data_IF_745843489412
#
_entry.id   IF_745843489412
#
_cell.length_a   1.000
_cell.length_b   1.000
_cell.length_c   1.000
_cell.angle_alpha   90.00
_cell.angle_beta   90.00
_cell.angle_gamma   90.00
#
_symmetry.space_group_name_H-M   'P 1'
#
loop_
_entity.id
_entity.type
_entity.pdbx_description
1 polymer ?
#
# COMPACT_ATOMS: atom_id res chain seq x y z
N UNK A 1 2.73 -11.11 -11.27
CA UNK A 1 3.62 -9.96 -10.33
C UNK A 1 4.84 -10.53 -9.45
N UNK A 2 5.52 -10.30 -10.05
CA UNK A 2 6.88 -10.51 -9.61
C UNK A 2 6.86 -9.56 -8.29
N UNK A 3 7.61 -9.58 -7.01
CA UNK A 3 7.72 -8.95 -5.74
C UNK A 3 7.97 -7.53 -5.91
N UNK A 4 8.99 -7.28 -7.06
CA UNK A 4 8.95 -6.13 -7.39
C UNK A 4 8.00 -5.00 -8.18
N UNK A 5 7.63 -5.47 -8.65
CA UNK A 5 6.31 -4.73 -9.40
C UNK A 5 5.01 -4.67 -8.13
N UNK A 6 5.07 -5.55 -7.24
CA UNK A 6 3.89 -5.14 -6.36
C UNK A 6 4.84 -4.17 -4.82
N UNK A 7 5.99 -4.13 -4.78
CA UNK A 7 6.96 -2.74 -3.92
C UNK A 7 6.78 -1.95 -4.55
N UNK A 8 6.72 -1.83 -6.13
CA UNK A 8 6.70 -0.34 -6.97
C UNK A 8 5.41 0.13 -6.82
N UNK A 9 4.31 -0.70 -6.55
CA UNK A 9 3.12 -0.34 -6.51
C UNK A 9 2.08 0.00 -4.88
N UNK A 10 3.14 -0.37 -3.90
CA UNK A 10 2.93 -0.03 -2.48
C UNK A 10 3.86 1.86 -2.61
N UNK A 11 4.96 2.02 -3.03
CA UNK A 11 5.60 2.96 -3.09
C UNK A 11 4.81 3.97 -3.59
N UNK A 12 4.21 3.76 -4.83
CA UNK A 12 3.67 4.27 -5.63
C UNK A 12 1.90 4.64 -4.57
N UNK A 13 1.37 4.21 -4.22
CA UNK A 13 0.17 4.22 -3.33
C UNK A 13 0.95 5.07 -2.32
N UNK A 14 1.75 4.83 -1.75
CA UNK A 14 2.63 5.52 -0.34
C UNK A 14 2.57 7.10 -0.78
N UNK A 15 2.79 7.50 -1.77
CA UNK A 15 3.67 9.01 -2.49
C UNK A 15 1.91 9.54 -2.51
N UNK A 16 1.19 8.67 -3.49
CA UNK A 16 -0.05 9.27 -3.35
C UNK A 16 -1.01 9.37 -1.93
N UNK A 17 -1.08 8.51 -1.49
CA UNK A 17 -1.09 9.10 0.09
C UNK A 17 -0.96 10.50 0.88
N UNK A 18 0.69 10.27 0.70
CA UNK A 18 1.09 11.27 1.78
C UNK A 18 0.63 12.69 0.68
N UNK A 19 0.50 12.87 -0.86
CA UNK A 19 0.26 14.48 -1.17
C UNK A 19 -1.02 14.39 -1.29
N UNK A 20 -1.92 13.34 -1.21
CA UNK A 20 -3.49 13.72 -0.52
C UNK A 20 -3.59 14.04 0.34
N UNK A 21 -2.82 13.32 1.20
CA UNK A 21 -3.03 13.98 3.21
C UNK A 21 -2.65 15.39 3.45
N UNK A 22 -1.33 15.44 2.31
CA UNK A 22 -0.74 17.17 3.01
C UNK A 22 -1.50 18.19 2.13
N UNK A 23 -2.17 18.08 0.67
CA UNK A 23 -3.37 18.67 0.11
C UNK A 23 -4.48 18.49 0.80
N UNK A 24 -5.15 17.54 1.43
CA UNK A 24 -6.15 17.94 1.66
C UNK A 24 -6.39 17.52 3.63
N UNK A 25 -6.49 16.52 3.65
CA UNK A 25 -6.86 15.80 4.89
C UNK A 25 -6.68 14.79 5.09
N UNK A 26 -6.15 14.17 5.96
CA UNK A 26 -6.12 12.40 6.56
C UNK A 26 -7.54 11.67 6.51
N UNK A 27 -8.62 12.84 6.71
CA UNK A 27 -9.55 12.84 6.93
C UNK A 27 -10.43 12.47 5.53
N UNK A 28 -10.12 12.70 4.38
CA UNK A 28 -9.98 12.94 3.33
C UNK A 28 -10.89 11.73 2.78
N UNK A 29 -11.82 11.61 2.25
CA UNK A 29 -12.49 9.84 1.78
C UNK A 29 -11.41 9.05 0.73
N UNK A 30 -11.14 10.33 -0.45
CA UNK A 30 -10.08 9.73 -1.08
C UNK A 30 -8.57 9.62 -0.16
N UNK A 31 -7.75 10.20 0.35
CA UNK A 31 -6.72 9.49 1.40
C UNK A 31 -7.17 7.86 2.01
N UNK A 32 -8.53 8.15 2.70
CA UNK A 32 -9.37 6.66 2.91
C UNK A 32 -8.91 5.26 2.27
N UNK A 33 -9.76 5.51 1.11
CA UNK A 33 -9.44 5.25 0.02
C UNK A 33 -8.17 4.38 -0.33
N UNK A 34 -7.46 5.90 -0.69
CA UNK A 34 -6.04 5.47 -0.97
C UNK A 34 -5.36 4.28 0.29
N UNK A 35 -5.37 5.06 1.30
CA UNK A 35 -4.71 3.81 2.58
C UNK A 35 -5.03 2.42 2.60
N UNK A 36 -6.74 2.29 2.46
CA UNK A 36 -7.25 0.97 2.32
C UNK A 36 -6.52 0.00 1.12
N UNK A 37 -6.48 0.66 0.07
CA UNK A 37 -6.23 0.13 -1.13
C UNK A 37 -4.61 -0.41 -0.64
N UNK A 38 -3.29 0.56 0.08
CA UNK A 38 -2.05 0.13 0.54
C UNK A 38 -2.63 -0.54 1.76
N UNK A 39 -3.09 -0.70 2.52
CA UNK A 39 -3.10 -2.29 3.41
C UNK A 39 -3.68 -3.02 2.58
N UNK A 40 -4.02 -3.73 1.79
CA UNK A 40 -4.54 -4.51 1.35
C UNK A 40 -3.26 -5.14 0.48
N UNK A 41 -2.63 -4.00 0.12
CA UNK A 41 -1.15 -3.98 -0.65
C UNK A 41 0.22 -5.17 0.28
N UNK A 42 0.21 -4.03 1.84
CA UNK A 42 0.64 -4.63 1.95
C UNK A 42 0.37 -5.95 2.70
N UNK A 43 -0.45 -5.99 3.26
CA UNK A 43 -1.18 -7.23 3.44
C UNK A 43 -0.79 -8.82 2.81
N UNK A 44 -0.91 -8.19 1.40
CA UNK A 44 -0.86 -9.00 0.15
C UNK A 44 0.78 -9.80 0.47
N UNK A 45 1.63 -8.42 0.37
CA UNK A 45 3.16 -8.62 0.14
C UNK A 45 3.08 -9.47 1.89
N UNK A 46 2.64 -9.27 2.91
CA UNK A 46 3.21 -9.70 4.07
C UNK A 46 2.80 -10.94 4.12
N UNK A 47 1.51 -11.62 3.34
CA UNK A 47 1.11 -12.72 2.73
C UNK A 47 2.23 -13.56 2.25
N UNK A 48 2.67 -12.99 1.04
CA UNK A 48 3.90 -13.85 0.20
C UNK A 48 5.11 -13.73 0.95
N UNK A 49 5.63 -13.16 1.68
CA UNK A 49 6.47 -12.88 2.50
C UNK A 49 6.91 -14.17 3.64
N UNK A 50 5.73 -14.08 4.56
CA UNK A 50 5.18 -15.05 5.74
C UNK A 50 4.76 -16.52 5.20
N UNK A 51 4.45 -16.63 3.74
CA UNK A 51 4.60 -18.00 3.19
C UNK A 51 6.04 -18.67 3.21
N UNK A 52 6.70 -17.76 2.59
CA UNK A 52 8.15 -18.33 2.14
C UNK A 52 8.75 -18.67 3.55
N UNK A 53 8.56 -18.24 4.69
CA UNK A 53 9.10 -18.42 6.02
C UNK A 53 8.44 -19.70 6.87
N UNK A 54 7.58 -20.75 6.68
CA UNK A 54 7.27 -22.10 7.24
C UNK A 54 7.05 -22.50 5.54
N UNK A 55 8.39 -23.33 5.17
CA UNK A 55 8.19 -24.41 4.72
C UNK A 55 9.66 -25.03 4.57
#
# INVERSE_FOLDING_TARGET
MSDRELLEDIEEHREMMIYWANTTSFSNPKVIDISTKLDHLLNKYDEIVNQITIK
#
